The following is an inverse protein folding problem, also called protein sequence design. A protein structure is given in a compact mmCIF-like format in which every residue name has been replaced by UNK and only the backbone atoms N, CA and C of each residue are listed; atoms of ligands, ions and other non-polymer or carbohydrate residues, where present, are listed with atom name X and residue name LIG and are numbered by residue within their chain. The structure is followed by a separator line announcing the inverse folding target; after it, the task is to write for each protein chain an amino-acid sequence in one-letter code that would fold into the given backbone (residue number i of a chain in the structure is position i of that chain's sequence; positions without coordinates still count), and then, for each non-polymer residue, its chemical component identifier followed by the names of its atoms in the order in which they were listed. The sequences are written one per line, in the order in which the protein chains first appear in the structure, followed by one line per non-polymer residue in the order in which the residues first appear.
data_IF_618158852721
#
_entry.id   IF_618158852721
#
_cell.length_a   1.000
_cell.length_b   1.000
_cell.length_c   1.000
_cell.angle_alpha   90.00
_cell.angle_beta   90.00
_cell.angle_gamma   90.00
#
_symmetry.space_group_name_H-M   'P 1'
#
loop_
_entity.id
_entity.type
_entity.pdbx_description
1 polymer ?
#
# COMPACT_ATOMS: atom_id res chain seq x y z
N UNK A 1 27.76 18.93 16.49
CA UNK A 1 26.33 19.03 15.75
C UNK A 1 25.32 18.43 15.98
N UNK A 2 24.59 18.96 16.26
CA UNK A 2 23.12 18.03 16.88
C UNK A 2 23.24 16.81 16.70
N UNK A 3 23.12 15.47 18.29
CA UNK A 3 22.58 14.50 18.04
C UNK A 3 21.12 14.41 18.61
N UNK A 4 20.22 15.02 17.70
CA UNK A 4 18.73 14.79 18.48
C UNK A 4 18.59 12.82 18.08
N UNK A 5 19.25 12.22 19.20
CA UNK A 5 18.97 10.89 19.19
C UNK A 5 17.38 11.34 20.23
N UNK A 6 16.60 10.70 19.39
CA UNK A 6 15.37 10.71 20.33
C UNK A 6 14.85 9.05 20.61
N UNK A 7 15.52 8.58 21.36
CA UNK A 7 15.55 7.13 22.20
C UNK A 7 13.89 6.61 21.00
N UNK A 8 14.20 5.56 19.97
CA UNK A 8 12.99 5.11 19.72
C UNK A 8 12.31 4.75 20.82
N UNK A 9 11.03 4.96 21.23
CA UNK A 9 10.17 3.75 22.17
C UNK A 9 10.39 2.35 21.78
N UNK A 10 10.49 1.57 22.79
CA UNK A 10 10.65 0.09 22.87
C UNK A 10 9.38 -0.26 21.70
N UNK A 11 9.55 -0.97 20.45
CA UNK A 11 8.07 -1.87 19.67
C UNK A 11 7.97 -2.76 20.58
N UNK A 12 6.44 -2.97 20.35
CA UNK A 12 5.50 -3.72 21.25
C UNK A 12 5.77 -5.32 19.95
N UNK A 13 6.27 -6.31 20.52
CA UNK A 13 5.93 -7.50 18.96
C UNK A 13 4.87 -8.24 18.86
N UNK A 14 4.31 -8.15 17.83
CA UNK A 14 3.32 -8.83 17.85
C UNK A 14 3.01 -10.15 16.79
N UNK A 15 2.24 -10.94 16.87
CA UNK A 15 1.75 -12.16 16.72
C UNK A 15 1.50 -12.06 15.02
N UNK A 16 1.64 -12.93 14.18
CA UNK A 16 1.24 -12.52 12.87
C UNK A 16 -0.24 -12.18 13.13
N UNK A 17 -0.99 -12.82 13.94
CA UNK A 17 -2.83 -12.51 14.15
C UNK A 17 -2.91 -10.93 14.29
N UNK A 18 -2.54 -10.53 15.57
CA UNK A 18 -2.45 -9.86 16.46
C UNK A 18 -1.59 -8.58 15.03
N UNK A 19 -0.75 -8.78 13.86
CA UNK A 19 -0.48 -7.95 12.81
C UNK A 19 -1.38 -7.77 12.12
N UNK A 20 -1.83 -9.09 11.46
CA UNK A 20 -3.04 -8.73 10.71
C UNK A 20 -4.68 -7.95 11.11
N UNK A 21 -4.84 -8.00 12.35
CA UNK A 21 -5.89 -7.28 12.81
C UNK A 21 -5.60 -5.76 12.95
N UNK A 22 -4.47 -5.33 13.68
CA UNK A 22 -3.44 -3.68 13.76
C UNK A 22 -3.61 -3.51 12.13
N UNK A 23 -3.17 -4.27 11.30
CA UNK A 23 -3.34 -3.53 9.82
C UNK A 23 -4.49 -3.48 9.19
N UNK A 24 -5.47 -4.63 9.47
CA UNK A 24 -7.10 -4.68 9.12
C UNK A 24 -7.63 -3.01 9.66
N UNK A 25 -7.18 -2.78 10.77
CA UNK A 25 -7.78 -1.43 11.67
C UNK A 25 -7.12 -0.35 11.13
N UNK A 26 -5.96 0.06 10.70
CA UNK A 26 -5.41 1.20 10.06
C UNK A 26 -6.08 1.46 8.92
N UNK A 27 -5.96 0.16 8.32
CA UNK A 27 -6.22 0.07 6.37
C UNK A 27 -7.75 0.35 6.08
N UNK A 28 -8.66 -0.14 6.92
CA UNK A 28 -9.90 -0.37 7.12
C UNK A 28 -11.31 -0.02 7.60
N UNK A 29 -10.33 0.19 8.84
CA UNK A 29 -11.28 1.01 9.97
C UNK A 29 -12.22 2.04 9.98
N UNK A 30 -12.92 2.75 11.16
CA UNK A 30 -13.48 3.74 11.34
C UNK A 30 -12.78 5.14 10.27
N UNK A 31 -11.62 5.32 10.58
CA UNK A 31 -10.73 6.53 10.22
C UNK A 31 -9.69 5.75 9.40
N UNK A 32 -10.02 5.01 8.46
CA UNK A 32 -9.22 3.78 7.54
C UNK A 32 -8.56 5.08 6.19
N UNK A 33 -7.22 5.29 5.83
CA UNK A 33 -7.07 6.18 4.99
C UNK A 33 -6.83 5.16 3.96
N UNK A 34 -7.00 4.15 3.03
CA UNK A 34 -6.54 3.47 2.08
C UNK A 34 -5.35 3.28 1.72
N UNK A 35 -3.92 3.51 2.77
CA UNK A 35 -2.71 4.15 2.22
C UNK A 35 -1.98 2.86 1.71
N UNK A 36 -1.06 3.25 1.07
CA UNK A 36 -0.26 2.61 0.27
C UNK A 36 1.16 1.43 1.78
N UNK A 37 1.03 0.32 0.99
CA UNK A 37 1.68 -0.65 1.50
C UNK A 37 3.04 0.02 2.83
N UNK A 38 3.80 0.61 2.07
CA UNK A 38 4.78 1.13 2.51
C UNK A 38 4.41 2.06 3.86
N UNK A 39 3.70 2.62 3.56
CA UNK A 39 3.20 4.07 4.84
C UNK A 39 2.30 3.40 5.13
N UNK A 40 1.24 2.27 5.56
CA UNK A 40 0.54 1.55 6.72
C UNK A 40 1.70 0.79 7.07
N UNK A 41 2.71 -0.07 6.67
CA UNK A 41 3.91 -0.34 7.40
C UNK A 41 4.47 0.31 8.60
N UNK A 42 4.83 1.92 8.04
CA UNK A 42 5.43 2.72 8.52
C UNK A 42 4.81 3.21 10.03
N UNK A 43 3.45 3.62 9.67
CA UNK A 43 2.21 4.29 10.64
C UNK A 43 1.73 3.17 11.71
N UNK A 44 2.25 1.77 11.58
CA UNK A 44 2.29 0.51 12.55
C UNK A 44 3.73 0.81 13.03
N UNK A 45 4.35 0.33 12.51
CA UNK A 45 5.62 0.95 13.24
C UNK A 45 5.78 2.48 14.29
N UNK A 46 5.66 3.55 13.61
CA UNK A 46 4.95 4.87 14.28
C UNK A 46 3.76 4.67 15.22
N UNK A 47 3.25 3.82 15.61
CA UNK A 47 2.50 3.24 16.70
C UNK A 47 2.93 2.77 17.50
N UNK A 48 4.28 2.11 17.58
CA UNK A 48 4.80 1.20 18.26
C UNK A 48 4.54 -0.52 17.97
N UNK A 49 4.71 -1.07 16.97
CA UNK A 49 4.08 -1.92 16.58
C UNK A 49 4.95 -2.89 15.91
N UNK A 50 5.53 -3.58 16.05
CA UNK A 50 6.73 -4.89 15.29
C UNK A 50 6.44 -5.97 15.08
N UNK A 51 6.54 -6.64 13.38
CA UNK A 51 6.85 -7.79 14.13
C UNK A 51 7.44 -8.25 11.94
N UNK A 52 8.19 -9.58 11.97
CA UNK A 52 9.25 -9.40 11.20
C UNK A 52 8.34 -9.45 9.65
N UNK A 53 7.25 -10.02 9.43
CA UNK A 53 6.48 -9.95 7.90
C UNK A 53 5.88 -8.40 7.55
N UNK A 54 5.85 -7.98 8.64
CA UNK A 54 4.95 -6.48 8.57
C UNK A 54 4.34 -5.94 7.25
N UNK A 55 5.79 -5.77 6.60
CA UNK A 55 5.86 -5.37 5.31
C UNK A 55 5.36 -5.95 4.21
N UNK A 56 5.49 -7.02 4.03
CA UNK A 56 5.22 -8.51 3.03
C UNK A 56 3.69 -8.24 3.36
N UNK A 57 2.94 -8.45 4.58
CA UNK A 57 1.76 -8.41 4.91
C UNK A 57 1.41 -6.99 4.73
N UNK A 58 1.23 -6.04 4.50
CA UNK A 58 0.96 -4.57 4.45
C UNK A 58 0.77 -4.84 3.36
N UNK A 59 1.53 -5.23 2.17
CA UNK A 59 1.88 -5.26 0.66
C UNK A 59 0.82 -6.30 0.46
N UNK A 60 0.59 -7.34 0.78
CA UNK A 60 -0.35 -8.71 0.42
C UNK A 60 -2.24 -7.92 0.86
N UNK A 61 -2.55 -7.31 2.12
CA UNK A 61 -3.37 -6.35 2.33
C UNK A 61 -3.94 -5.68 1.35
N UNK A 62 -2.70 -4.37 0.66
CA UNK A 62 -3.34 -3.39 0.05
C UNK A 62 -3.58 -3.92 -1.09
N UNK A 63 -2.79 -4.76 -1.93
CA UNK A 63 -2.59 -5.56 -2.83
C UNK A 63 -4.25 -6.42 -3.26
N UNK A 64 -4.91 -7.10 -1.73
CA UNK A 64 -5.95 -7.85 -1.93
C UNK A 64 -7.19 -6.83 -1.75
N UNK A 65 -6.91 -5.33 -1.54
CA UNK A 65 -8.09 -4.24 -1.26
C UNK A 65 -8.85 -3.86 -2.59
N UNK A 66 -9.72 -4.15 -2.72
CA UNK A 66 -10.57 -3.44 -4.17
C UNK A 66 -10.68 -2.02 -4.36
N UNK A 67 -10.76 -1.19 -2.87
CA UNK A 67 -10.82 0.13 -3.00
C UNK A 67 -9.93 0.61 -3.30
N UNK A 68 -8.38 -0.21 -2.98
CA UNK A 68 -7.06 0.85 -3.65
C UNK A 68 -6.71 0.16 -4.77
N UNK A 69 -7.02 -0.95 -5.20
CA UNK A 69 -7.14 -1.38 -7.09
C UNK A 69 -8.18 -0.46 -7.43
N UNK A 70 -8.93 0.15 -7.29
CA UNK A 70 -9.77 1.08 -8.09
C UNK A 70 -9.38 2.29 -8.25
N UNK A 71 -8.77 2.86 -7.31
CA UNK A 71 -8.12 4.02 -6.71
C UNK A 71 -6.84 4.81 -6.63
N UNK A 72 -6.05 3.42 -7.21
CA UNK A 72 -4.85 3.43 -6.68
C UNK A 72 -4.21 4.69 -7.90
N UNK A 73 -3.36 4.97 -8.04
CA UNK A 73 -2.43 5.31 -9.10
C UNK A 73 -2.49 4.37 -10.57
N UNK A 74 -2.62 5.23 -11.94
CA UNK A 74 -2.64 4.53 -13.12
C UNK A 74 -1.00 4.54 -13.18
N UNK A 75 -0.81 3.38 -13.50
CA UNK A 75 0.79 3.36 -13.65
C UNK A 75 0.84 4.53 -14.79
N UNK A 76 1.76 5.44 -15.29
CA UNK A 76 2.11 5.83 -16.33
C UNK A 76 2.78 5.34 -17.29
N UNK A 77 2.18 4.26 -17.77
CA UNK A 77 2.99 3.43 -18.94
C UNK A 77 3.20 4.25 -19.97
N UNK A 78 4.06 3.88 -20.63
CA UNK A 78 4.01 4.96 -22.03
C UNK A 78 2.92 4.53 -22.98
N UNK A 79 2.35 5.10 -24.00
CA UNK A 79 1.09 4.59 -24.94
C UNK A 79 1.25 3.83 -25.77
N UNK A 80 1.23 2.44 -25.93
CA UNK A 80 1.61 1.57 -26.83
C UNK A 80 0.92 2.49 -28.54
N UNK A 81 1.59 2.28 -29.43
CA UNK A 81 1.33 2.91 -30.72
C UNK A 81 -0.08 1.82 -31.22
N UNK A 82 -1.03 2.63 -31.36
CA UNK A 82 -2.31 2.18 -31.81
C UNK A 82 -2.19 1.52 -33.23
N UNK A 83 -2.21 0.30 -33.94
CA UNK A 83 -2.78 -0.06 -34.96
C UNK A 83 -3.64 0.60 -35.75
N UNK A 84 -4.33 0.79 -36.55
CA UNK A 84 -5.11 1.71 -37.32
C UNK A 84 -5.58 0.56 -38.06
N UNK A 85 -7.04 0.30 -37.72
CA UNK A 85 -8.03 -0.69 -38.35
C UNK A 85 -8.19 -0.07 -39.98
N UNK A 86 -7.50 -0.47 -40.80
CA UNK A 86 -7.31 0.26 -42.12
C UNK A 86 -8.78 -0.52 -42.86
N UNK A 87 -9.90 0.08 -42.78
CA UNK A 87 -11.22 -0.41 -43.72
C UNK A 87 -10.14 -0.77 -45.00
N UNK A 88 -10.82 -1.94 -45.36
CA UNK A 88 -10.35 -2.91 -46.72
C UNK A 88 -10.89 -2.04 -48.28
N UNK A 89 -11.81 -1.34 -47.75
CA UNK A 89 -12.84 -0.30 -48.58
C UNK A 89 -12.84 1.15 -48.17
N UNK A 90 -11.84 1.83 -49.28
CA UNK A 90 -12.12 3.25 -49.55
C UNK A 90 -13.58 4.22 -49.83
N UNK A 91 -14.38 4.91 -49.07
CA UNK A 91 -15.24 5.23 -49.30
C UNK A 91 -15.34 5.60 -50.55
N UNK A 92 -16.57 5.69 -51.32
CA UNK A 92 -16.34 5.45 -53.05
C UNK A 92 -17.00 7.15 -53.48
#
# INVERSE_FOLDING_TARGET
MCFTSVATPPLKCLTAEQGDYVLREIHNGACGDHSGSRSLAYKVFRQGYFWPTMHQDANSLVKRCDKCQRFGNVPHIPAEPLTPIVSPWPFA
#
